data_IF_737384901147
#
_entry.id   IF_737384901147
#
_cell.length_a   1.000
_cell.length_b   1.000
_cell.length_c   1.000
_cell.angle_alpha   90.00
_cell.angle_beta   90.00
_cell.angle_gamma   90.00
#
_symmetry.space_group_name_H-M   'P 1'
#
loop_
_entity.id
_entity.type
_entity.pdbx_description
1 polymer ?
#
# COMPACT_ATOMS: atom_id res chain seq x y z
N UNK A 1 3.30 4.10 -17.77
CA UNK A 1 2.71 4.08 -16.16
C UNK A 1 2.29 5.50 -16.04
N UNK A 2 1.18 5.90 -15.16
CA UNK A 2 0.72 6.98 -14.85
C UNK A 2 1.23 7.46 -13.34
N UNK A 3 1.62 7.89 -13.03
CA UNK A 3 1.69 8.83 -11.73
C UNK A 3 -0.05 9.05 -11.35
N UNK A 4 -0.43 9.14 -10.47
CA UNK A 4 -1.91 8.68 -9.77
C UNK A 4 -1.66 9.29 -7.94
N UNK A 5 -2.43 9.77 -7.63
CA UNK A 5 -2.46 10.28 -6.72
C UNK A 5 -4.71 9.83 -6.05
N UNK A 6 -4.75 9.32 -5.01
CA UNK A 6 -5.97 8.23 -4.81
C UNK A 6 -6.31 7.98 -2.99
N UNK A 7 -7.31 7.40 -3.02
CA UNK A 7 -7.72 6.65 -1.98
C UNK A 7 -7.53 5.00 -2.09
N UNK A 8 -6.75 4.33 -1.65
CA UNK A 8 -6.66 2.86 -1.11
C UNK A 8 -7.07 2.54 -0.20
N UNK A 9 -7.71 1.49 -0.56
CA UNK A 9 -8.54 0.68 0.68
C UNK A 9 -7.87 -0.73 0.85
N UNK A 10 -7.16 -0.96 1.96
CA UNK A 10 -6.94 -2.21 1.61
C UNK A 10 -7.62 -3.07 2.58
N UNK A 11 -8.30 -4.95 1.91
CA UNK A 11 -9.33 -5.12 2.92
C UNK A 11 -7.82 -6.82 3.19
N UNK A 12 -8.39 -6.48 5.00
CA UNK A 12 -7.46 -7.57 5.50
C UNK A 12 -8.16 -8.73 6.10
N UNK A 13 -7.98 -9.94 6.14
CA UNK A 13 -8.73 -10.40 7.55
C UNK A 13 -10.50 -9.83 7.49
N UNK A 14 -11.37 -9.73 6.77
CA UNK A 14 -12.20 -8.60 6.62
C UNK A 14 -12.69 -7.37 7.09
N UNK A 15 -11.20 -6.96 7.39
CA UNK A 15 -11.11 -5.07 7.74
C UNK A 15 -10.52 -4.89 6.63
N UNK A 16 -11.00 -3.68 6.41
CA UNK A 16 -10.98 -2.50 5.48
C UNK A 16 -10.00 -1.32 6.19
N UNK A 17 -8.94 -1.17 5.64
CA UNK A 17 -7.58 -0.35 5.99
C UNK A 17 -7.88 0.65 5.18
N UNK A 18 -8.54 2.25 5.34
CA UNK A 18 -8.02 3.42 3.75
C UNK A 18 -6.86 3.87 4.29
N UNK A 19 -6.14 4.32 3.58
CA UNK A 19 -5.27 5.18 3.16
C UNK A 19 -5.72 6.53 1.93
N UNK A 20 -5.68 7.47 2.56
CA UNK A 20 -5.67 8.63 1.68
C UNK A 20 -4.85 9.55 1.19
N UNK A 21 -5.19 9.64 -0.40
CA UNK A 21 -4.10 10.22 -0.88
C UNK A 21 -2.79 9.77 -1.20
N UNK A 22 -3.24 8.72 -1.65
CA UNK A 22 -1.57 7.96 -1.54
C UNK A 22 -1.12 8.30 -2.89
N UNK A 23 0.03 8.65 -3.33
CA UNK A 23 0.74 8.61 -4.31
C UNK A 23 1.63 7.40 -4.91
N UNK A 24 1.25 6.95 -6.26
CA UNK A 24 1.77 5.68 -6.73
C UNK A 24 1.55 5.35 -8.41
N UNK A 25 1.88 4.84 -8.86
CA UNK A 25 2.06 4.67 -10.33
C UNK A 25 1.15 3.55 -10.59
N UNK A 26 0.27 3.82 -11.72
CA UNK A 26 -0.68 3.11 -12.74
C UNK A 26 -0.36 2.30 -13.20
N UNK A 27 -0.11 1.00 -13.71
CA UNK A 27 0.17 0.37 -15.54
C UNK A 27 -1.21 0.89 -16.38
N UNK A 28 -0.83 1.46 -16.98
CA UNK A 28 -1.93 1.84 -18.20
C UNK A 28 -2.78 0.60 -18.99
N UNK A 29 -2.21 0.03 -18.85
CA UNK A 29 -2.65 -1.75 -19.80
C UNK A 29 -3.07 -2.24 -18.63
N UNK A 30 -2.79 -2.48 -17.32
CA UNK A 30 -3.14 -4.24 -17.20
C UNK A 30 -3.86 -3.29 -15.62
N UNK A 31 -3.11 -1.93 -15.47
CA UNK A 31 -4.07 -0.84 -13.86
C UNK A 31 -3.50 -1.32 -12.66
N UNK A 32 -2.34 -2.65 -12.78
CA UNK A 32 -1.44 -2.59 -11.61
C UNK A 32 -1.04 -1.66 -11.27
N UNK A 33 -1.00 -1.20 -9.57
CA UNK A 33 -0.28 -0.29 -8.95
C UNK A 33 0.69 -0.66 -8.26
N UNK A 34 1.54 0.29 -8.32
CA UNK A 34 2.93 0.30 -7.78
C UNK A 34 3.06 1.37 -6.81
N UNK A 35 3.54 1.07 -5.57
CA UNK A 35 3.83 1.88 -4.69
C UNK A 35 5.08 1.89 -4.34
N UNK A 36 5.55 3.19 -3.58
CA UNK A 36 6.53 3.45 -3.36
C UNK A 36 6.84 2.92 -2.10
N UNK A 37 8.42 2.35 -1.59
CA UNK A 37 8.41 2.12 -0.05
C UNK A 37 7.78 2.60 0.96
N UNK A 38 7.89 4.11 0.86
CA UNK A 38 6.56 4.76 2.19
C UNK A 38 5.69 4.56 2.20
N UNK A 39 4.67 4.45 1.25
CA UNK A 39 3.47 4.07 1.57
C UNK A 39 3.75 2.29 1.64
N UNK A 40 4.04 1.86 1.24
CA UNK A 40 4.20 0.08 1.17
C UNK A 40 4.33 0.19 3.37
N UNK A 41 5.26 0.39 3.65
CA UNK A 41 5.63 0.56 5.22
C UNK A 41 4.62 0.63 5.65
N UNK A 42 3.56 1.99 5.38
CA UNK A 42 2.55 2.18 5.84
C UNK A 42 1.64 1.14 5.91
N UNK A 43 1.10 0.38 5.12
CA UNK A 43 0.38 -0.47 5.02
C UNK A 43 0.61 -1.35 5.75
N UNK A 44 1.97 -2.14 5.57
CA UNK A 44 2.74 -3.06 6.43
C UNK A 44 2.39 -2.85 7.86
N UNK A 45 2.85 -1.39 8.47
CA UNK A 45 2.37 -1.14 9.72
C UNK A 45 0.92 -1.14 10.58
N UNK A 46 -0.21 -0.39 9.49
CA UNK A 46 -1.70 -0.95 9.48
C UNK A 46 -2.44 -2.22 9.59
N UNK A 47 -1.40 -3.05 8.94
CA UNK A 47 -2.22 -4.26 8.60
C UNK A 47 -1.31 -5.90 9.21
N UNK A 48 -0.07 -5.51 9.41
CA UNK A 48 0.71 -6.76 9.86
C UNK A 48 0.72 -6.68 11.26
N UNK A 49 0.71 -8.06 11.99
CA UNK A 49 0.30 -7.55 13.57
C UNK A 49 2.02 -7.30 14.14
N UNK A 50 1.43 -6.60 15.04
CA UNK A 50 3.31 -6.20 16.09
C UNK A 50 4.47 -6.91 15.92
N UNK A 51 3.95 -8.48 15.96
CA UNK A 51 4.83 -9.32 16.26
C UNK A 51 5.88 -9.69 14.88
N UNK A 52 5.22 -8.66 13.72
CA UNK A 52 5.65 -9.39 12.54
C UNK A 52 6.68 -7.73 11.91
N UNK A 53 6.79 -6.69 12.55
CA UNK A 53 7.52 -5.55 12.20
C UNK A 53 8.87 -5.61 11.94
N UNK A 54 9.62 -6.88 12.01
CA UNK A 54 11.01 -6.92 11.55
C UNK A 54 11.20 -7.27 10.91
N UNK A 55 10.80 -7.65 9.80
CA UNK A 55 11.50 -7.62 8.30
C UNK A 55 11.71 -6.65 7.69
N UNK A 56 13.05 -5.49 8.14
CA UNK A 56 13.24 -4.76 7.50
C UNK A 56 14.05 -5.70 6.51
N UNK A 57 14.33 -5.32 4.89
CA UNK A 57 14.76 -5.95 4.10
C UNK A 57 16.09 -5.12 3.60
N UNK A 58 17.27 -5.71 4.43
CA UNK A 58 18.67 -5.08 4.29
C UNK A 58 18.98 -5.13 2.94
#
# INVERSE_FOLDING_TARGET
>A
MRAVTENVTLRVNGRGHTFEAVAHERCAKCGERIFGLDASRQFDAAILPRRRRAVAVR
#
